data_IF_597134746884
#
_entry.id   IF_597134746884
#
_cell.length_a   1.000
_cell.length_b   1.000
_cell.length_c   1.000
_cell.angle_alpha   90.00
_cell.angle_beta   90.00
_cell.angle_gamma   90.00
#
_symmetry.space_group_name_H-M   'P 1'
#
loop_
_entity.id
_entity.type
_entity.pdbx_description
1 polymer ?
#
# COMPACT_ATOMS: atom_id res chain seq x y z
N UNK A 1 40.43 -16.01 32.90
CA UNK A 1 39.08 -16.73 32.04
C UNK A 1 39.18 -15.63 31.03
N UNK A 2 38.59 -15.99 29.39
CA UNK A 2 37.45 -14.89 28.71
C UNK A 2 36.28 -15.22 28.62
N UNK A 3 35.72 -14.42 28.91
CA UNK A 3 34.42 -14.80 28.76
C UNK A 3 34.29 -14.42 27.26
N UNK A 4 33.24 -14.70 26.16
CA UNK A 4 33.00 -14.16 24.70
C UNK A 4 31.79 -14.27 24.76
N UNK A 5 30.69 -13.24 25.01
CA UNK A 5 29.58 -12.99 24.60
C UNK A 5 29.63 -13.10 22.65
N UNK A 6 28.94 -13.88 22.31
CA UNK A 6 28.34 -13.87 21.06
C UNK A 6 27.33 -12.69 20.87
N UNK A 7 27.31 -11.79 20.72
CA UNK A 7 26.35 -10.52 20.43
C UNK A 7 25.78 -11.11 19.05
N UNK A 8 24.23 -12.00 19.57
CA UNK A 8 22.94 -12.41 18.87
C UNK A 8 22.25 -11.04 17.95
N UNK A 9 23.24 -9.92 16.76
CA UNK A 9 22.01 -9.38 16.29
C UNK A 9 21.06 -10.07 15.74
N UNK A 10 19.89 -10.07 16.25
CA UNK A 10 18.71 -10.55 15.56
C UNK A 10 18.37 -9.66 14.85
N UNK A 11 18.69 -9.25 13.28
CA UNK A 11 18.11 -8.61 12.55
C UNK A 11 16.47 -9.07 11.80
N UNK A 12 16.00 -8.87 12.75
CA UNK A 12 14.02 -8.61 12.26
C UNK A 12 14.51 -8.52 10.68
N UNK A 13 14.62 -9.29 9.98
CA UNK A 13 14.13 -9.25 8.33
C UNK A 13 12.71 -9.14 8.30
N UNK A 14 11.90 -7.79 8.43
CA UNK A 14 10.99 -7.75 7.57
C UNK A 14 10.79 -8.33 6.33
N UNK A 15 10.13 -9.64 6.54
CA UNK A 15 9.91 -10.05 5.15
C UNK A 15 8.94 -9.79 4.34
N UNK A 16 8.78 -8.57 3.69
CA UNK A 16 7.78 -8.16 2.81
C UNK A 16 7.88 -9.07 1.93
N UNK A 17 6.30 -10.33 2.11
CA UNK A 17 6.33 -11.13 0.95
C UNK A 17 5.73 -10.37 0.21
N UNK A 18 5.91 -10.12 -1.25
CA UNK A 18 5.07 -9.75 -1.96
C UNK A 18 4.22 -10.79 -2.68
N UNK A 19 3.19 -11.50 -1.53
CA UNK A 19 1.97 -12.01 -2.07
C UNK A 19 0.72 -10.72 -2.97
N UNK A 20 0.20 -11.30 -3.74
CA UNK A 20 -0.04 -10.72 -4.86
C UNK A 20 -1.47 -10.33 -4.12
N UNK A 21 -2.13 -10.20 -3.27
CA UNK A 21 -2.76 -10.33 -2.63
C UNK A 21 -3.92 -9.28 -1.79
N UNK A 22 -4.44 -8.36 -3.62
CA UNK A 22 -5.39 -7.70 -3.65
C UNK A 22 -5.59 -7.20 -5.06
N UNK A 23 -6.77 -7.29 -5.17
CA UNK A 23 -6.83 -7.00 -7.04
C UNK A 23 -7.91 -5.71 -6.57
N UNK A 24 -6.79 -5.29 -7.99
CA UNK A 24 -7.27 -3.69 -8.39
C UNK A 24 -8.04 -3.89 -9.43
N UNK A 25 -9.46 -2.81 -9.32
CA UNK A 25 -10.59 -3.17 -10.06
C UNK A 25 -10.12 -1.89 -11.00
N UNK A 26 -9.96 -1.26 -10.41
CA UNK A 26 -9.41 0.15 -10.96
C UNK A 26 -8.24 0.71 -9.97
N UNK A 27 -7.08 1.53 -10.58
CA UNK A 27 -7.09 1.71 -11.59
C UNK A 27 -6.52 0.01 -12.89
N UNK A 28 -6.34 0.06 -14.12
CA UNK A 28 -5.99 -1.28 -14.75
C UNK A 28 -4.62 -0.45 -14.86
N UNK A 29 -3.62 -2.20 -15.02
CA UNK A 29 -2.39 -1.72 -15.42
C UNK A 29 -1.96 -1.12 -16.96
N UNK A 30 -1.45 0.19 -16.45
CA UNK A 30 -1.22 1.08 -17.51
C UNK A 30 -1.62 2.35 -18.32
N UNK A 31 -3.37 1.99 -17.46
CA UNK A 31 -4.09 3.60 -17.29
C UNK A 31 -3.54 4.61 -17.21
N UNK A 32 -4.12 5.45 -17.62
CA UNK A 32 -3.83 7.07 -17.82
C UNK A 32 -4.37 7.69 -16.40
N UNK A 33 -3.91 8.35 -15.51
CA UNK A 33 -4.46 9.35 -14.54
C UNK A 33 -3.48 10.69 -14.49
N UNK A 34 -4.90 11.39 -14.44
CA UNK A 34 -4.25 12.54 -14.57
C UNK A 34 -3.84 13.19 -13.77
N UNK A 35 -2.83 14.22 -14.03
CA UNK A 35 -1.99 14.11 -12.43
C UNK A 35 -2.73 15.20 -11.36
N UNK A 36 -3.84 15.81 -12.15
CA UNK A 36 -4.25 16.82 -11.47
C UNK A 36 -6.32 16.60 -11.44
N UNK A 37 -6.18 15.86 -12.09
CA UNK A 37 -7.85 15.46 -12.00
C UNK A 37 -7.90 14.35 -11.03
N UNK A 38 -9.42 13.83 -10.08
CA UNK A 38 -9.37 12.41 -9.56
C UNK A 38 -9.90 11.55 -10.40
N UNK A 39 -9.78 10.91 -10.02
CA UNK A 39 -9.79 9.29 -10.38
C UNK A 39 -10.32 7.94 -9.63
N UNK A 40 -11.05 7.11 -10.32
CA UNK A 40 -11.75 5.66 -9.40
C UNK A 40 -10.43 5.05 -8.87
N UNK A 41 -10.57 5.00 -7.95
CA UNK A 41 -9.82 3.82 -7.01
C UNK A 41 -10.72 2.88 -6.38
N UNK A 42 -10.82 1.39 -7.24
CA UNK A 42 -11.45 0.31 -6.67
C UNK A 42 -10.66 -1.00 -6.25
N UNK A 43 -10.37 -1.50 -5.11
CA UNK A 43 -9.55 -2.18 -4.94
C UNK A 43 -9.91 -3.29 -3.98
N UNK A 44 -10.01 -4.92 -4.17
CA UNK A 44 -10.19 -5.86 -3.01
C UNK A 44 -9.15 -6.55 -2.62
N UNK A 45 -9.35 -6.05 -0.52
CA UNK A 45 -8.90 -6.61 0.02
C UNK A 45 -8.79 -8.20 0.27
N UNK A 46 -7.92 -8.78 0.18
CA UNK A 46 -7.95 -10.23 0.17
C UNK A 46 -7.94 -10.82 1.69
N UNK A 47 -7.98 -9.89 2.69
CA UNK A 47 -8.08 -10.52 3.46
C UNK A 47 -9.18 -11.62 4.03
N UNK A 48 -8.26 -12.57 4.82
CA UNK A 48 -9.20 -13.86 5.05
C UNK A 48 -9.95 -13.34 5.81
N UNK A 49 -11.11 -14.17 6.64
CA UNK A 49 -12.34 -14.65 7.24
C UNK A 49 -11.90 -14.42 9.16
N UNK A 50 -10.59 -13.93 9.74
CA UNK A 50 -9.69 -14.00 11.10
C UNK A 50 -8.86 -12.41 10.44
N UNK A 51 -8.90 -11.71 9.66
CA UNK A 51 -7.69 -10.58 9.15
C UNK A 51 -9.17 -9.59 9.60
N UNK A 52 -8.05 -8.18 9.90
CA UNK A 52 -8.87 -7.06 9.98
C UNK A 52 -7.99 -5.70 9.34
N UNK A 53 -8.53 -5.25 8.33
CA UNK A 53 -7.96 -3.85 8.04
C UNK A 53 -8.24 -2.73 8.76
N UNK A 54 -6.88 -2.44 9.99
CA UNK A 54 -7.23 -0.66 10.57
C UNK A 54 -6.73 -0.09 10.30
N UNK A 55 -5.68 -0.17 9.52
CA UNK A 55 -5.64 0.87 8.36
C UNK A 55 -5.13 0.85 7.29
N UNK A 56 -6.05 1.57 6.04
CA UNK A 56 -5.20 1.32 4.74
C UNK A 56 -4.93 2.75 4.40
N UNK A 57 -3.70 2.67 3.32
CA UNK A 57 -3.07 4.04 3.25
C UNK A 57 -3.14 3.64 1.31
N UNK A 58 -3.70 4.69 1.00
CA UNK A 58 -3.62 4.63 -1.28
C UNK A 58 -2.27 6.13 -0.88
N UNK A 59 -1.17 5.61 -1.54
CA UNK A 59 -0.15 6.30 -2.35
C UNK A 59 -0.16 6.41 -3.50
N UNK A 60 0.23 7.46 -4.19
CA UNK A 60 0.85 7.47 -5.96
C UNK A 60 2.17 8.12 -5.83
N UNK A 61 2.92 7.27 -6.54
CA UNK A 61 4.61 7.20 -6.26
C UNK A 61 5.17 6.90 -7.47
N UNK A 62 6.12 7.60 -7.65
CA UNK A 62 6.97 7.63 -9.03
C UNK A 62 7.17 5.86 -9.55
N UNK A 63 6.81 5.24 -10.41
CA UNK A 63 7.12 4.02 -11.01
C UNK A 63 8.92 3.57 -11.11
N UNK A 64 9.20 2.69 -10.38
CA UNK A 64 8.93 1.45 -9.82
C UNK A 64 8.82 2.50 -8.94
N UNK A 65 7.48 1.57 -7.76
CA UNK A 65 7.78 2.22 -5.99
C UNK A 65 9.08 1.33 -5.60
N UNK A 66 9.99 2.60 -4.80
CA UNK A 66 10.50 2.24 -3.85
C UNK A 66 10.45 2.71 -2.55
N UNK A 67 11.27 1.92 -1.41
CA UNK A 67 11.10 2.40 -0.62
C UNK A 67 11.33 3.81 0.57
N UNK A 68 12.02 4.22 -0.24
CA UNK A 68 12.06 5.90 -0.25
C UNK A 68 10.63 6.34 -0.58
N UNK A 69 9.31 6.61 0.40
CA UNK A 69 8.22 7.38 0.51
C UNK A 69 8.24 8.70 -1.02
N UNK A 70 8.32 8.83 -1.79
CA UNK A 70 8.40 9.92 -2.97
C UNK A 70 7.16 9.74 -3.74
N UNK A 71 6.02 10.23 -3.26
CA UNK A 71 5.19 9.89 -3.85
C UNK A 71 3.85 11.40 -2.66
N UNK A 72 2.58 11.09 -3.14
CA UNK A 72 1.50 11.72 -2.44
C UNK A 72 0.77 10.94 -1.73
N UNK A 73 0.27 11.10 -0.42
CA UNK A 73 -0.61 10.34 0.09
C UNK A 73 -2.27 10.85 -0.43
N UNK A 74 -2.92 9.71 -0.81
CA UNK A 74 -4.28 9.97 -1.51
C UNK A 74 -5.29 10.00 -0.14
N UNK A 75 -4.87 9.19 0.45
CA UNK A 75 -6.24 8.93 1.51
C UNK A 75 -5.06 7.93 2.20
N UNK A 76 -5.77 7.79 4.01
CA UNK A 76 -5.28 7.62 5.12
C UNK A 76 -6.27 6.84 5.96
N UNK A 77 -5.93 6.27 6.91
CA UNK A 77 -6.79 5.94 7.89
C UNK A 77 -8.13 5.30 7.21
N UNK A 78 -8.48 4.99 6.02
CA UNK A 78 -9.63 3.88 5.85
C UNK A 78 -9.80 2.42 6.66
N UNK A 79 -10.64 2.47 7.28
CA UNK A 79 -10.41 1.36 8.44
C UNK A 79 -12.06 0.44 8.01
N UNK A 80 -11.49 -1.11 7.58
CA UNK A 80 -12.81 -2.05 8.32
C UNK A 80 -13.36 -1.93 9.44
N UNK A 81 -14.67 -2.16 9.14
CA UNK A 81 -15.39 -2.10 10.26
C UNK A 81 -15.71 -3.65 10.57
N UNK A 82 -15.21 -4.65 9.87
CA UNK A 82 -16.01 -5.99 9.50
C UNK A 82 -14.46 -7.04 9.46
N UNK A 83 -14.37 -7.98 9.73
CA UNK A 83 -13.76 -9.01 9.23
C UNK A 83 -14.20 -9.77 7.76
N UNK A 84 -12.97 -10.21 6.91
CA UNK A 84 -12.82 -10.87 5.43
C UNK A 84 -12.67 -9.46 4.30
N UNK A 85 -12.79 -10.41 3.46
CA UNK A 85 -12.75 -9.55 1.85
C UNK A 85 -13.45 -8.82 2.02
N UNK A 86 -12.76 -7.42 1.73
CA UNK A 86 -13.92 -6.08 1.16
C UNK A 86 -13.34 -5.38 0.28
N UNK A 87 -14.35 -4.70 -1.16
CA UNK A 87 -13.96 -3.84 -1.82
C UNK A 87 -14.31 -2.14 -1.12
N UNK A 88 -13.02 -1.73 -1.55
CA UNK A 88 -13.24 -0.59 -1.37
C UNK A 88 -13.06 0.66 -2.46
N UNK A 89 -14.11 1.68 -2.36
CA UNK A 89 -14.21 2.56 -3.58
C UNK A 89 -14.17 3.97 -3.02
N UNK A 90 -13.23 4.41 -3.62
CA UNK A 90 -12.78 5.90 -3.40
C UNK A 90 -12.74 6.84 -4.72
N UNK A 91 -12.88 8.01 -4.64
CA UNK A 91 -12.33 8.88 -5.72
C UNK A 91 -11.17 9.67 -5.46
N UNK A 92 -10.49 9.76 -5.93
CA UNK A 92 -9.31 10.06 -5.46
C UNK A 92 -7.94 10.85 -6.48
N UNK A 93 -7.87 12.21 -5.98
CA UNK A 93 -7.21 13.43 -6.52
C UNK A 93 -5.99 13.36 -6.40
N UNK A 94 -4.78 13.03 -7.37
CA UNK A 94 -3.24 13.09 -7.14
C UNK A 94 -3.06 14.75 -6.77
N UNK A 95 -2.21 14.44 -6.10
CA UNK A 95 -1.61 16.02 -5.45
C UNK A 95 -0.07 15.70 -4.77
N UNK A 96 0.90 15.89 -5.59
CA UNK A 96 2.20 15.99 -5.77
C UNK A 96 2.54 17.51 -5.05
N UNK A 97 3.79 16.56 -3.95
CA UNK A 97 4.31 17.34 -3.45
C UNK A 97 5.57 18.29 -3.63
N UNK A 98 5.35 19.86 -3.98
CA UNK A 98 6.61 20.88 -4.36
C UNK A 98 6.18 20.97 -5.98
N UNK A 99 5.35 21.15 -6.67
CA UNK A 99 5.01 21.15 -8.10
C UNK A 99 6.31 20.28 -9.18
N UNK A 100 6.36 18.93 -8.79
CA UNK A 100 6.63 18.05 -9.35
C UNK A 100 5.41 17.54 -10.59
N UNK A 101 5.61 18.46 -11.21
CA UNK A 101 4.47 18.26 -12.34
C UNK A 101 5.32 16.83 -13.75
N UNK A 102 5.72 16.41 -13.12
CA UNK A 102 6.17 14.84 -13.67
C UNK A 102 5.11 13.50 -14.51
N UNK A 103 5.22 13.83 -15.52
CA UNK A 103 4.99 12.70 -16.27
C UNK A 103 5.48 11.81 -16.09
N UNK A 104 4.75 10.01 -16.50
CA UNK A 104 5.57 9.38 -16.59
C UNK A 104 4.64 7.53 -16.42
N UNK A 105 5.80 6.72 -15.57
CA UNK A 105 4.65 5.57 -15.14
C UNK A 105 4.95 6.13 -13.93
N UNK A 106 3.72 5.97 -13.10
CA UNK A 106 3.28 5.79 -11.44
C UNK A 106 2.83 4.79 -11.03
N UNK A 107 3.00 4.57 -9.77
CA UNK A 107 2.49 3.36 -8.93
C UNK A 107 1.41 4.22 -8.23
N UNK A 108 -0.02 2.95 -8.53
CA UNK A 108 -0.77 3.92 -7.41
C UNK A 108 -0.44 2.42 -6.32
N UNK A 109 -0.54 2.61 -4.96
CA UNK A 109 -0.21 1.24 -3.78
C UNK A 109 -0.43 1.66 -2.78
N UNK A 110 -1.16 0.96 -2.29
CA UNK A 110 -1.86 0.49 -1.32
C UNK A 110 -1.53 0.14 -0.18
N UNK A 111 -1.17 0.47 1.36
CA UNK A 111 -0.25 0.16 1.96
C UNK A 111 -1.44 -0.54 3.13
N UNK A 112 -1.54 -1.88 3.21
CA UNK A 112 -3.32 -2.47 4.17
C UNK A 112 -2.49 -2.92 5.44
N UNK A 113 -2.24 -2.13 6.60
CA UNK A 113 -2.14 -2.92 8.28
C UNK A 113 -2.94 -3.74 8.66
N UNK A 114 -3.26 -4.72 8.76
CA UNK A 114 -4.04 -5.65 9.34
C UNK A 114 -3.90 -6.43 10.81
N UNK A 115 -4.60 -6.98 11.35
CA UNK A 115 -4.75 -7.74 12.57
C UNK A 115 -4.79 -9.19 11.82
N UNK A 116 -4.31 -10.34 12.40
CA UNK A 116 -4.62 -12.11 12.50
C UNK A 116 -5.66 -12.15 14.24
N UNK A 117 -6.49 -12.52 13.75
CA UNK A 117 -7.06 -13.63 15.17
C UNK A 117 -7.23 -12.62 16.05
N UNK A 118 -7.88 -11.67 15.65
CA UNK A 118 -8.07 -10.38 17.13
C UNK A 118 -6.71 -10.43 18.43
N UNK A 119 -6.01 -10.91 18.10
CA UNK A 119 -4.81 -10.63 18.47
C UNK A 119 -3.64 -9.98 18.40
N UNK A 120 -2.42 -9.57 19.21
CA UNK A 120 -1.27 -8.36 18.78
C UNK A 120 -0.45 -8.55 17.73
N UNK A 121 -0.79 -9.65 16.94
CA UNK A 121 -0.27 -9.86 15.62
C UNK A 121 -0.50 -9.19 14.37
N UNK A 122 -0.06 -7.75 14.04
CA UNK A 122 0.27 -7.13 13.31
C UNK A 122 1.04 -7.12 12.11
N UNK A 123 0.39 -6.93 11.15
CA UNK A 123 1.30 -6.91 9.62
C UNK A 123 0.64 -6.14 8.73
N UNK A 124 1.95 -5.67 7.83
CA UNK A 124 1.75 -4.72 6.85
C UNK A 124 1.87 -5.20 5.57
N UNK A 125 0.69 -5.41 4.38
CA UNK A 125 0.88 -5.74 3.08
C UNK A 125 0.67 -4.54 2.16
N UNK A 126 1.71 -4.80 1.02
CA UNK A 126 1.92 -3.46 -0.13
C UNK A 126 0.91 -4.32 -1.20
N UNK A 127 0.24 -3.51 -1.87
CA UNK A 127 -0.15 -3.92 -3.30
C UNK A 127 0.06 -2.88 -3.82
N UNK A 128 0.39 -3.08 -5.18
CA UNK A 128 0.93 -1.68 -5.87
C UNK A 128 0.32 -2.14 -7.87
N UNK A 129 -0.06 -1.31 -8.44
CA UNK A 129 -0.67 -0.85 -9.74
C UNK A 129 0.29 0.19 -10.40
N UNK A 130 1.22 -0.59 -11.63
CA UNK A 130 1.66 0.40 -12.18
C UNK A 130 0.74 1.35 -13.72
N UNK A 131 0.70 2.46 -13.23
CA UNK A 131 -0.46 3.37 -13.51
C UNK A 131 0.71 4.44 -14.88
N UNK A 132 0.31 5.17 -15.71
CA UNK A 132 0.74 5.99 -16.73
C UNK A 132 0.35 7.53 -16.28
N UNK A 133 0.94 8.39 -15.48
CA UNK A 133 0.50 9.68 -15.29
C UNK A 133 0.94 10.82 -16.30
N UNK A 134 -0.31 11.74 -16.81
CA UNK A 134 0.06 12.91 -17.72
C UNK A 134 -0.17 13.96 -16.88
#
# INVERSE_FOLDING_TARGET
MKFSFPLLLISTLASFTGVYAGTFLSPTPGQTISSTQPFNLTWTSDKYFKQTSYNITVLFSRSPFSSALGGATLVEGLVSPHYGIKTYSAELTPGFFYMDNRTGAFDVVIIESYSAYAGPQYATDLHNIQTVNV
#
